data_IF_949540058807
#
_entry.id   IF_949540058807
#
_cell.length_a   1.000
_cell.length_b   1.000
_cell.length_c   1.000
_cell.angle_alpha   90.00
_cell.angle_beta   90.00
_cell.angle_gamma   90.00
#
_symmetry.space_group_name_H-M   'P 1'
#
loop_
_entity.id
_entity.type
_entity.pdbx_description
1 polymer ?
#
# COMPACT_ATOMS: atom_id res chain seq x y z
N UNK A 1 -49.99 -46.91 -31.41
CA UNK A 1 -48.76 -47.59 -30.84
C UNK A 1 -47.66 -46.90 -31.84
N UNK A 2 -46.48 -45.78 -31.56
CA UNK A 2 -45.91 -45.29 -32.11
C UNK A 2 -44.60 -46.33 -32.06
N UNK A 3 -44.43 -46.61 -33.35
CA UNK A 3 -43.21 -47.69 -33.39
C UNK A 3 -41.79 -46.49 -33.41
N UNK A 4 -40.92 -46.55 -31.97
CA UNK A 4 -40.37 -46.05 -31.92
C UNK A 4 -39.25 -46.34 -32.45
N UNK A 5 -38.51 -46.17 -33.52
CA UNK A 5 -37.36 -46.13 -34.35
C UNK A 5 -35.50 -45.79 -33.40
N UNK A 6 -35.61 -47.10 -32.92
CA UNK A 6 -34.46 -47.09 -31.58
C UNK A 6 -33.07 -46.99 -32.64
N UNK A 7 -33.21 -46.93 -34.06
CA UNK A 7 -31.87 -45.87 -34.73
C UNK A 7 -31.74 -44.90 -34.53
N UNK A 8 -32.58 -44.00 -34.65
CA UNK A 8 -32.91 -42.44 -34.80
C UNK A 8 -32.94 -41.95 -32.86
N UNK A 9 -33.34 -42.74 -32.11
CA UNK A 9 -33.18 -42.44 -30.67
C UNK A 9 -31.36 -42.65 -30.34
N UNK A 10 -30.87 -43.27 -31.17
CA UNK A 10 -29.18 -43.68 -30.95
C UNK A 10 -28.56 -42.41 -31.41
N UNK A 11 -28.72 -41.97 -32.33
CA UNK A 11 -28.56 -41.20 -32.78
C UNK A 11 -28.67 -39.82 -32.29
N UNK A 12 -29.90 -39.48 -32.34
CA UNK A 12 -30.05 -38.41 -31.14
C UNK A 12 -29.15 -38.36 -29.75
N UNK A 13 -29.19 -39.57 -29.09
CA UNK A 13 -28.22 -39.47 -28.03
C UNK A 13 -27.23 -39.01 -28.45
N UNK A 14 -26.74 -39.71 -29.53
CA UNK A 14 -25.19 -39.79 -29.93
C UNK A 14 -24.75 -38.17 -30.42
N UNK A 15 -25.74 -37.48 -31.09
CA UNK A 15 -25.50 -35.97 -30.98
C UNK A 15 -25.69 -35.08 -29.57
N UNK A 16 -26.60 -35.20 -28.77
CA UNK A 16 -26.65 -34.80 -27.78
C UNK A 16 -25.28 -34.74 -26.96
N UNK A 17 -24.82 -36.44 -26.86
CA UNK A 17 -23.48 -36.19 -25.95
C UNK A 17 -22.40 -35.60 -26.60
N UNK A 18 -22.41 -35.71 -28.03
CA UNK A 18 -20.89 -34.83 -29.06
C UNK A 18 -21.41 -33.45 -28.67
N UNK A 19 -22.52 -32.71 -28.84
CA UNK A 19 -23.12 -31.26 -28.43
C UNK A 19 -22.23 -30.96 -27.16
N UNK A 20 -22.59 -32.09 -25.47
CA UNK A 20 -22.11 -31.75 -24.67
C UNK A 20 -20.79 -31.58 -24.63
N UNK A 21 -19.91 -32.70 -25.08
CA UNK A 21 -18.58 -32.90 -24.73
C UNK A 21 -17.87 -31.97 -25.90
N UNK A 22 -18.42 -31.28 -27.00
CA UNK A 22 -17.76 -29.76 -27.43
C UNK A 22 -18.46 -28.76 -26.88
N UNK A 23 -19.06 -28.63 -26.07
CA UNK A 23 -19.29 -27.56 -25.05
C UNK A 23 -18.37 -27.61 -24.14
N UNK A 24 -18.02 -28.34 -23.69
CA UNK A 24 -17.41 -28.80 -22.15
C UNK A 24 -15.86 -29.06 -22.91
N UNK A 25 -15.62 -29.34 -23.66
CA UNK A 25 -14.15 -28.83 -24.54
C UNK A 25 -13.79 -27.64 -25.17
N UNK A 26 -15.19 -26.63 -25.13
CA UNK A 26 -15.19 -25.42 -25.66
C UNK A 26 -15.36 -24.17 -24.10
N UNK A 27 -15.42 -25.17 -23.11
CA UNK A 27 -16.01 -24.56 -21.56
C UNK A 27 -14.24 -23.92 -21.46
N UNK A 28 -13.76 -22.79 -21.41
CA UNK A 28 -12.61 -22.53 -20.95
C UNK A 28 -12.50 -22.75 -19.37
N UNK A 29 -11.73 -22.91 -18.12
CA UNK A 29 -11.78 -23.05 -16.80
C UNK A 29 -11.63 -21.72 -16.76
N UNK A 30 -12.98 -21.21 -15.72
CA UNK A 30 -12.64 -20.31 -14.68
C UNK A 30 -11.02 -19.85 -14.69
N UNK A 31 -10.26 -19.11 -15.12
CA UNK A 31 -9.34 -18.63 -14.05
C UNK A 31 -9.80 -17.59 -13.08
N UNK A 32 -9.96 -18.36 -11.86
CA UNK A 32 -10.18 -17.87 -10.72
C UNK A 32 -8.65 -16.67 -10.18
N UNK A 33 -8.05 -16.34 -11.63
CA UNK A 33 -7.19 -15.02 -10.96
C UNK A 33 -8.04 -14.05 -9.41
N UNK A 34 -7.52 -14.34 -8.90
CA UNK A 34 -8.37 -14.01 -7.58
C UNK A 34 -9.06 -12.25 -8.05
N UNK A 35 -9.89 -11.73 -7.76
CA UNK A 35 -10.69 -10.85 -8.19
C UNK A 35 -9.86 -9.24 -7.37
N UNK A 36 -9.51 -9.99 -6.31
CA UNK A 36 -8.54 -9.27 -5.05
C UNK A 36 -7.29 -8.12 -6.10
N UNK A 37 -6.70 -9.40 -6.99
CA UNK A 37 -5.39 -8.78 -7.42
C UNK A 37 -5.84 -7.27 -8.49
N UNK A 38 -7.24 -7.18 -9.28
CA UNK A 38 -8.09 -6.35 -9.91
C UNK A 38 -8.26 -5.13 -8.91
N UNK A 39 -9.22 -5.65 -8.25
CA UNK A 39 -9.44 -4.87 -7.28
C UNK A 39 -8.30 -4.08 -6.12
N UNK A 40 -7.29 -4.45 -6.11
CA UNK A 40 -6.18 -4.34 -5.36
C UNK A 40 -5.40 -2.80 -6.31
N UNK A 41 -5.24 -3.44 -7.89
CA UNK A 41 -5.01 -2.98 -8.38
C UNK A 41 -5.79 -1.10 -8.57
N UNK A 42 -6.74 -1.48 -8.50
CA UNK A 42 -8.20 -0.26 -8.86
C UNK A 42 -7.61 0.33 -7.54
N UNK A 43 -7.81 0.14 -6.59
CA UNK A 43 -7.45 0.77 -4.84
C UNK A 43 -6.05 1.50 -4.76
N UNK A 44 -5.16 0.64 -5.45
CA UNK A 44 -3.57 1.18 -5.45
C UNK A 44 -4.07 2.23 -6.40
N UNK A 45 -4.96 2.79 -6.96
CA UNK A 45 -4.86 4.64 -8.07
C UNK A 45 -5.08 5.43 -6.87
N UNK A 46 -4.89 4.90 -5.32
CA UNK A 46 -4.46 6.18 -5.04
C UNK A 46 -3.48 5.98 -3.97
N UNK A 47 -2.66 5.48 -4.24
CA UNK A 47 -1.35 5.39 -4.29
C UNK A 47 -0.50 6.66 -4.79
N UNK A 48 0.33 7.98 -3.77
CA UNK A 48 0.69 8.88 -4.62
C UNK A 48 1.33 8.60 -6.16
N UNK A 49 1.56 8.75 -6.99
CA UNK A 49 2.48 8.49 -8.38
C UNK A 49 4.18 8.80 -8.15
N UNK A 50 4.94 9.19 -6.80
CA UNK A 50 5.93 8.56 -6.08
C UNK A 50 6.15 7.08 -5.99
N UNK A 51 4.86 5.91 -5.76
CA UNK A 51 5.16 4.86 -5.72
C UNK A 51 5.24 3.79 -7.20
N UNK A 52 5.13 4.55 -8.34
CA UNK A 52 5.77 3.93 -9.71
C UNK A 52 6.79 4.67 -10.51
N UNK A 53 7.07 5.56 -9.62
CA UNK A 53 8.59 6.27 -9.96
C UNK A 53 9.73 5.67 -9.42
N UNK A 54 9.61 4.71 -8.70
CA UNK A 54 10.67 4.09 -7.63
C UNK A 54 10.86 2.63 -8.34
N UNK A 55 9.89 2.25 -8.93
CA UNK A 55 10.14 0.98 -10.14
C UNK A 55 10.99 1.06 -11.20
N UNK A 56 11.78 1.70 -11.35
CA UNK A 56 12.62 2.31 -12.58
C UNK A 56 14.21 2.86 -12.09
N UNK A 57 14.60 2.10 -11.23
CA UNK A 57 15.90 2.92 -10.79
C UNK A 57 16.95 2.63 -9.55
N UNK A 58 17.48 1.27 -10.21
CA UNK A 58 18.81 0.78 -9.00
C UNK A 58 18.06 0.25 -7.78
N UNK A 59 18.60 -1.16 -7.68
CA UNK A 59 18.17 -2.38 -7.00
C UNK A 59 18.72 -2.15 -5.31
N UNK A 60 19.52 -0.92 -4.86
CA UNK A 60 20.09 -0.57 -3.26
C UNK A 60 19.29 0.33 -2.74
N UNK A 61 19.37 1.70 -3.61
CA UNK A 61 18.33 2.55 -2.39
C UNK A 61 16.88 2.06 -2.34
N UNK A 62 16.51 1.15 -3.69
CA UNK A 62 15.23 1.22 -4.02
C UNK A 62 14.70 0.08 -2.86
N UNK A 63 15.29 -1.05 -2.05
CA UNK A 63 15.01 -1.87 -1.29
C UNK A 63 14.27 -0.74 0.30
N UNK A 64 15.52 -0.44 0.97
CA UNK A 64 14.72 0.86 1.69
C UNK A 64 13.20 1.18 1.52
N UNK A 65 13.40 2.13 0.79
CA UNK A 65 11.87 2.94 0.20
C UNK A 65 11.15 2.00 -0.20
N UNK A 66 11.30 0.71 -0.75
CA UNK A 66 10.06 -0.25 -0.63
C UNK A 66 9.80 -0.79 0.80
N UNK A 67 10.28 -1.13 1.41
CA UNK A 67 10.17 -1.13 2.84
C UNK A 67 9.68 -0.24 3.99
N UNK A 68 9.79 1.52 3.92
CA UNK A 68 9.34 2.51 4.05
C UNK A 68 7.73 2.14 3.06
N UNK A 69 7.36 2.09 2.45
CA UNK A 69 6.02 2.02 1.15
C UNK A 69 5.43 0.64 1.83
N UNK A 70 5.87 -0.18 1.99
CA UNK A 70 5.13 -1.65 2.68
C UNK A 70 4.64 -1.42 4.02
N UNK A 71 5.51 -0.99 4.75
CA UNK A 71 5.48 -0.31 6.10
C UNK A 71 4.02 0.54 6.19
N UNK A 72 4.38 1.76 5.68
CA UNK A 72 3.39 2.53 5.18
C UNK A 72 2.23 2.08 5.03
N UNK A 73 1.74 1.11 4.27
CA UNK A 73 0.55 0.09 3.62
C UNK A 73 0.10 -0.76 5.02
N UNK A 74 0.87 -1.43 5.75
CA UNK A 74 0.34 -2.48 6.75
C UNK A 74 -0.07 -1.11 8.05
N UNK A 75 0.85 -0.21 8.58
CA UNK A 75 0.75 0.64 9.18
C UNK A 75 -1.12 1.24 9.38
N UNK A 76 -1.51 1.55 7.85
CA UNK A 76 -2.54 2.25 7.61
C UNK A 76 -4.11 0.78 8.07
N UNK A 77 -3.43 -0.30 8.75
CA UNK A 77 -4.55 -1.02 9.04
C UNK A 77 -5.12 -0.87 10.42
N UNK A 78 -3.64 -0.58 11.48
CA UNK A 78 -3.56 -0.36 12.68
C UNK A 78 -3.71 1.24 13.20
N UNK A 79 -3.42 2.07 12.43
CA UNK A 79 -3.73 3.71 12.57
C UNK A 79 -4.46 4.23 11.66
N UNK A 80 -5.00 5.66 12.15
CA UNK A 80 -6.42 6.34 11.31
C UNK A 80 -5.70 7.01 10.66
N UNK A 81 -4.46 7.26 10.78
CA UNK A 81 -3.66 8.25 10.20
C UNK A 81 -2.36 7.81 10.66
N UNK A 82 -2.00 7.90 9.38
CA UNK A 82 -0.13 7.91 9.27
C UNK A 82 0.81 9.01 8.35
N UNK A 83 1.42 9.26 9.40
CA UNK A 83 2.08 11.03 8.56
C UNK A 83 3.48 10.44 8.54
N UNK A 84 4.27 10.54 7.18
CA UNK A 84 5.54 10.65 6.88
C UNK A 84 6.35 11.65 7.57
N UNK A 85 7.42 11.60 7.83
CA UNK A 85 8.46 12.43 8.31
C UNK A 85 9.97 12.46 7.40
N UNK A 86 10.48 11.39 7.78
CA UNK A 86 11.76 10.46 7.09
C UNK A 86 12.92 10.99 8.27
N UNK A 87 14.08 10.83 8.64
CA UNK A 87 15.27 10.79 8.98
C UNK A 87 15.11 11.56 10.88
N UNK A 88 15.63 11.74 12.22
CA UNK A 88 15.84 10.51 12.22
C UNK A 88 14.58 9.13 12.70
N UNK A 89 13.19 9.67 12.29
CA UNK A 89 11.96 8.82 12.25
C UNK A 89 11.24 8.80 11.38
N UNK A 90 11.17 7.84 10.56
CA UNK A 90 9.99 7.78 9.08
C UNK A 90 8.57 8.15 9.52
N UNK A 91 7.90 7.58 10.45
CA UNK A 91 6.37 8.08 10.22
C UNK A 91 5.97 8.48 11.98
N UNK A 92 5.06 9.06 12.11
CA UNK A 92 4.33 9.10 13.28
C UNK A 92 2.54 8.42 13.08
N UNK A 93 2.35 7.61 13.52
CA UNK A 93 1.39 6.79 13.22
C UNK A 93 0.48 7.60 14.81
N UNK A 94 -1.36 7.65 14.30
CA UNK A 94 -1.89 7.95 15.17
C UNK A 94 -3.37 7.56 15.26
N UNK A 95 -3.73 6.37 16.49
CA UNK A 95 -4.84 6.37 16.73
C UNK A 95 -5.96 7.06 17.18
N UNK A 96 -7.13 7.65 16.79
CA UNK A 96 -7.99 8.28 17.32
C UNK A 96 -8.18 8.00 18.80
N UNK A 97 -8.44 8.76 20.06
CA UNK A 97 -9.08 8.19 21.07
C UNK A 97 -8.26 7.44 21.88
N UNK A 98 -6.89 6.59 21.11
CA UNK A 98 -5.70 5.58 21.73
C UNK A 98 -4.42 6.27 22.23
N UNK A 99 -3.86 6.43 21.18
CA UNK A 99 -2.57 6.88 21.18
C UNK A 99 -1.66 7.18 19.82
N UNK A 100 -0.73 8.17 19.90
CA UNK A 100 0.30 8.71 18.94
C UNK A 100 1.85 7.35 19.41
N UNK A 101 1.63 6.77 18.12
CA UNK A 101 3.56 6.59 17.86
C UNK A 101 4.74 6.77 17.15
N UNK A 102 5.65 6.94 17.14
CA UNK A 102 7.01 6.99 16.20
C UNK A 102 7.57 5.98 16.00
N UNK A 103 7.65 6.07 14.65
CA UNK A 103 7.60 4.54 14.32
C UNK A 103 9.07 4.95 13.03
N UNK A 104 10.28 4.20 13.43
CA UNK A 104 11.24 3.87 12.53
C UNK A 104 11.26 2.39 12.28
N UNK A 105 11.42 2.44 10.55
CA UNK A 105 12.02 1.45 9.63
C UNK A 105 13.28 0.91 9.37
N UNK A 106 13.65 -0.14 9.91
CA UNK A 106 14.62 -0.80 9.39
C UNK A 106 14.66 -1.48 8.18
N UNK A 107 14.83 -1.80 7.20
CA UNK A 107 15.61 -2.87 5.92
C UNK A 107 16.28 -3.56 6.62
N UNK A 108 16.16 -5.02 6.46
CA UNK A 108 16.98 -5.91 6.87
C UNK A 108 17.45 -6.49 8.40
N UNK A 109 18.25 -7.44 8.05
CA UNK A 109 18.82 -7.92 9.78
C UNK A 109 19.54 -7.07 10.90
N UNK A 110 19.84 -5.86 10.50
CA UNK A 110 20.51 -5.08 11.41
C UNK A 110 19.07 -4.53 12.21
N UNK A 111 18.45 -4.32 13.37
CA UNK A 111 17.43 -3.58 13.85
C UNK A 111 18.47 -2.68 15.09
N UNK A 112 19.32 -1.80 14.99
CA UNK A 112 19.67 -1.14 15.36
C UNK A 112 19.39 0.24 15.08
N UNK A 113 19.21 0.59 16.46
CA UNK A 113 18.93 2.14 16.19
C UNK A 113 20.47 3.48 16.17
N UNK A 114 20.24 4.14 15.57
CA UNK A 114 21.22 5.39 15.56
C UNK A 114 21.22 5.73 16.66
N UNK A 115 22.21 6.55 16.92
CA UNK A 115 22.27 7.25 18.04
C UNK A 115 21.16 8.48 18.48
N UNK A 116 21.16 8.44 17.14
CA UNK A 116 19.87 10.35 17.73
C UNK A 116 18.61 9.49 17.68
N UNK A 117 18.05 8.39 16.77
CA UNK A 117 17.45 7.21 17.22
C UNK A 117 16.51 6.80 18.67
N UNK A 118 18.11 6.61 19.00
CA UNK A 118 18.35 6.60 20.03
C UNK A 118 17.71 7.65 21.07
N UNK A 119 18.44 8.58 20.85
CA UNK A 119 17.95 9.77 21.24
C UNK A 119 16.09 10.08 21.79
N UNK A 120 15.85 10.15 20.37
CA UNK A 120 14.16 10.40 20.13
C UNK A 120 13.37 9.54 20.83
N UNK A 121 13.84 8.28 21.28
CA UNK A 121 13.20 7.26 21.48
C UNK A 121 13.09 7.49 23.34
N UNK A 122 14.29 7.65 23.66
CA UNK A 122 14.62 7.93 25.01
C UNK A 122 13.58 9.33 25.47
N UNK A 123 13.11 10.35 24.66
CA UNK A 123 12.52 11.30 25.18
C UNK A 123 11.18 11.01 24.92
N UNK A 124 10.42 10.04 24.30
CA UNK A 124 9.41 9.40 24.09
C UNK A 124 9.26 8.69 25.01
N UNK A 125 10.29 8.17 25.87
CA UNK A 125 9.81 7.08 26.78
C UNK A 125 9.64 7.97 28.16
N UNK A 126 10.82 9.00 28.28
CA UNK A 126 10.40 9.73 29.49
C UNK A 126 8.59 11.16 29.36
N UNK A 127 8.05 10.60 28.25
CA UNK A 127 7.09 11.28 28.06
C UNK A 127 7.54 13.03 27.86
N UNK A 128 8.27 12.95 27.15
CA UNK A 128 9.10 14.73 26.98
C UNK A 128 8.67 15.07 25.60
N UNK A 129 7.36 14.80 24.98
CA UNK A 129 6.65 14.78 23.68
C UNK A 129 5.63 15.57 24.03
N UNK A 130 5.68 16.84 23.35
CA UNK A 130 5.14 18.38 23.51
C UNK A 130 4.04 18.71 22.21
N UNK A 131 2.80 19.33 22.78
CA UNK A 131 1.95 19.50 21.83
C UNK A 131 2.01 21.36 21.63
N UNK A 132 2.86 21.75 20.52
CA UNK A 132 3.32 23.39 20.21
C UNK A 132 2.27 23.96 19.03
N UNK A 133 1.38 24.55 19.66
CA UNK A 133 0.51 25.36 18.19
C UNK A 133 1.87 26.34 18.52
N UNK A 134 1.69 27.01 16.89
CA UNK A 134 2.96 27.93 16.32
C UNK A 134 2.14 28.75 15.28
N UNK A 135 1.37 29.62 15.75
CA UNK A 135 0.80 30.81 14.67
C UNK A 135 1.67 31.63 14.06
N UNK A 136 1.26 31.35 11.97
CA UNK A 136 2.45 32.30 11.97
C UNK A 136 1.61 33.27 11.11
N UNK A 137 2.09 34.38 11.30
CA UNK A 137 0.79 35.64 9.96
C UNK A 137 1.56 36.22 8.69
N UNK A 138 0.80 36.53 7.98
CA UNK A 138 1.37 36.77 6.44
C UNK A 138 2.62 37.51 6.34
N UNK A 139 2.60 38.80 7.01
CA UNK A 139 3.41 39.90 7.95
C UNK A 139 4.87 39.32 8.21
N UNK A 140 4.92 37.70 9.15
CA UNK A 140 6.07 37.72 9.31
C UNK A 140 6.66 36.53 8.25
N UNK A 141 5.67 36.07 7.53
CA UNK A 141 6.67 35.46 6.63
C UNK A 141 7.29 36.42 5.39
N UNK A 142 6.38 37.75 4.67
CA UNK A 142 6.65 38.61 4.16
C UNK A 142 8.79 39.03 4.83
N UNK A 143 8.36 39.41 5.91
CA UNK A 143 8.89 39.57 6.77
C UNK A 143 10.72 38.88 6.87
N UNK A 144 10.86 37.70 6.39
CA UNK A 144 11.46 36.62 6.97
C UNK A 144 11.76 36.48 5.25
N UNK A 145 10.89 36.43 4.25
CA UNK A 145 11.50 36.57 2.48
C UNK A 145 12.20 37.71 2.36
N UNK A 146 12.13 38.85 2.93
CA UNK A 146 12.94 40.36 2.57
C UNK A 146 14.11 40.48 2.96
N UNK A 147 14.34 39.50 4.16
CA UNK A 147 15.31 39.47 5.37
C UNK A 147 16.10 38.74 4.25
N UNK A 148 15.87 37.85 3.98
CA UNK A 148 17.08 36.60 3.16
C UNK A 148 17.38 37.17 1.52
N UNK A 149 16.30 37.83 1.00
CA UNK A 149 16.67 38.48 0.22
C UNK A 149 17.91 39.62 -0.48
N UNK A 150 18.03 40.33 1.08
CA UNK A 150 18.80 41.57 1.40
C UNK A 150 20.35 41.19 1.52
N UNK A 151 20.33 39.49 2.44
CA UNK A 151 21.71 39.56 2.05
C UNK A 151 22.60 38.27 0.92
N UNK A 152 21.61 38.17 -0.14
CA UNK A 152 21.73 37.83 -1.45
C UNK A 152 22.66 39.08 -2.43
#
# INVERSE_FOLDING_TARGET
MIDLNWTLLIVITAAIIIAYLFGRLHGKPKDNIPTDLIALYQGVQELPGKVLQVIQGSINPQKGKMAELLTYAELRYDYDRIIPLGWPIDFIGIKNNSKIDFIEVKSGESHVLTDEEKHIKNLIIAGRVNFRLIKVTEEEIQSFIDAHQREQ
#
